data_IF_328364565225
#
_entry.id   IF_328364565225
#
_cell.length_a   1.000
_cell.length_b   1.000
_cell.length_c   1.000
_cell.angle_alpha   90.00
_cell.angle_beta   90.00
_cell.angle_gamma   90.00
#
_symmetry.space_group_name_H-M   'P 1'
#
loop_
_entity.id
_entity.type
_entity.pdbx_description
1 polymer ?
#
# COMPACT_ATOMS: atom_id res chain seq x y z
N UNK A 1 2.58 -0.73 4.59
CA UNK A 1 3.89 -0.65 4.96
C UNK A 1 4.12 -0.61 6.52
N UNK A 2 3.30 -0.17 7.75
CA UNK A 2 3.68 0.00 8.74
C UNK A 2 3.51 -1.31 9.12
N UNK A 3 2.47 -2.25 8.98
CA UNK A 3 2.32 -3.41 9.53
C UNK A 3 3.29 -4.29 8.91
N UNK A 4 3.87 -4.04 8.06
CA UNK A 4 5.13 -5.15 7.72
C UNK A 4 5.95 -4.87 8.06
N UNK A 5 6.10 -3.79 9.21
CA UNK A 5 7.61 -3.60 9.73
C UNK A 5 7.39 -3.73 11.06
N UNK A 6 5.99 -3.80 11.67
CA UNK A 6 5.45 -4.46 12.92
C UNK A 6 5.91 -5.86 13.00
N UNK A 7 5.88 -6.40 11.90
CA UNK A 7 5.73 -7.96 11.62
C UNK A 7 7.33 -8.23 11.46
N UNK A 8 8.24 -7.20 11.50
CA UNK A 8 9.68 -7.75 11.43
C UNK A 8 10.28 -7.72 10.30
N UNK A 9 9.65 -7.43 8.67
CA UNK A 9 9.57 -7.37 7.50
C UNK A 9 10.83 -6.32 7.68
N UNK A 10 11.71 -7.41 6.73
CA UNK A 10 13.04 -5.83 5.95
C UNK A 10 12.24 -5.18 5.68
N UNK A 11 12.91 -3.60 5.85
CA UNK A 11 11.84 -2.42 5.38
C UNK A 11 12.33 -2.35 3.93
N UNK A 12 13.16 -2.50 3.40
CA UNK A 12 13.74 -1.91 1.87
C UNK A 12 12.48 -3.29 1.13
N UNK A 13 12.38 -4.90 1.58
CA UNK A 13 11.44 -5.66 0.89
C UNK A 13 10.29 -5.00 0.82
N UNK A 14 9.88 -4.62 2.13
CA UNK A 14 8.18 -4.20 2.09
C UNK A 14 8.38 -2.52 1.44
N UNK A 15 9.15 -1.61 1.20
CA UNK A 15 9.12 -0.72 0.45
C UNK A 15 9.46 -1.07 -1.03
N UNK A 16 10.05 -2.04 -1.87
CA UNK A 16 10.54 -2.27 -2.85
C UNK A 16 8.67 -2.71 -3.17
N UNK A 17 8.53 -3.82 -2.38
CA UNK A 17 6.80 -4.55 -2.53
C UNK A 17 5.85 -3.61 -3.27
N UNK A 18 6.01 -2.29 -2.37
CA UNK A 18 4.95 -1.38 -2.15
C UNK A 18 4.96 -0.25 -3.71
N UNK A 19 6.38 0.01 -3.81
CA UNK A 19 6.35 0.67 -4.73
C UNK A 19 5.59 -0.16 -6.18
N UNK A 20 6.65 -1.68 -6.33
CA UNK A 20 6.46 -2.03 -7.52
C UNK A 20 4.84 -2.40 -7.59
N UNK A 21 4.08 -2.45 -6.56
CA UNK A 21 2.59 -2.79 -6.47
C UNK A 21 1.77 -1.67 -6.93
N UNK A 22 1.84 -0.47 -6.66
CA UNK A 22 1.18 0.97 -6.93
C UNK A 22 1.77 1.30 -8.22
N UNK A 23 2.73 1.16 -9.37
CA UNK A 23 3.57 1.19 -10.19
C UNK A 23 1.88 0.20 -11.05
N UNK A 24 2.14 -0.65 -10.87
CA UNK A 24 1.23 -2.09 -11.36
C UNK A 24 0.17 -2.01 -11.27
N UNK A 25 -0.43 -1.12 -10.55
CA UNK A 25 -1.83 -0.37 -10.64
C UNK A 25 -1.94 0.43 -11.14
N UNK A 26 -1.08 1.02 -12.16
CA UNK A 26 -0.72 1.98 -12.76
C UNK A 26 -0.76 3.37 -12.48
N UNK A 27 -0.25 3.56 -11.05
CA UNK A 27 -0.05 4.80 -10.67
C UNK A 27 1.31 5.03 -11.81
N UNK A 28 1.31 6.49 -12.11
CA UNK A 28 2.33 7.29 -12.20
C UNK A 28 4.05 7.73 -12.35
N UNK A 29 3.73 7.43 -10.73
CA UNK A 29 4.84 7.90 -10.00
C UNK A 29 4.48 7.56 -8.31
N UNK A 30 5.51 7.02 -7.39
CA UNK A 30 5.53 6.62 -5.90
C UNK A 30 6.64 7.46 -5.52
N UNK A 31 6.74 7.99 -4.74
CA UNK A 31 7.67 8.34 -3.50
C UNK A 31 6.96 7.86 -2.27
N UNK A 32 8.21 6.88 -1.31
CA UNK A 32 7.89 6.19 -0.07
C UNK A 32 9.08 7.07 0.55
N UNK A 33 8.54 8.10 1.66
CA UNK A 33 10.23 8.36 2.31
C UNK A 33 9.22 7.34 4.15
N UNK A 34 10.62 6.58 4.85
CA UNK A 34 10.64 5.59 6.07
C UNK A 34 11.67 6.55 6.87
N UNK A 35 11.16 7.37 8.21
CA UNK A 35 12.21 7.25 8.57
C UNK A 35 11.89 7.02 10.24
N UNK A 36 13.08 6.62 11.02
CA UNK A 36 12.95 5.99 12.52
C UNK A 36 14.12 5.23 12.28
N UNK A 37 14.30 4.12 13.47
CA UNK A 37 15.07 3.31 13.74
C UNK A 37 15.23 2.21 12.86
N UNK A 38 15.32 1.97 11.76
CA UNK A 38 15.23 1.18 10.63
C UNK A 38 15.94 0.16 10.40
N UNK A 39 14.86 -0.95 10.81
CA UNK A 39 15.95 -2.29 10.83
C UNK A 39 17.00 -2.72 12.31
N UNK A 40 16.27 -1.96 13.30
CA UNK A 40 16.52 -1.75 14.55
C UNK A 40 18.18 -1.04 14.80
N UNK A 41 18.23 -0.12 14.07
CA UNK A 41 19.56 0.45 14.21
C UNK A 41 19.37 1.36 15.79
N UNK A 42 20.76 1.77 15.79
CA UNK A 42 20.35 2.27 17.07
C UNK A 42 20.24 3.59 16.76
N UNK A 43 20.44 4.54 15.02
CA UNK A 43 20.64 5.33 14.82
C UNK A 43 19.53 5.81 14.29
N UNK A 44 18.57 6.74 13.95
CA UNK A 44 17.38 7.12 13.35
C UNK A 44 18.02 7.46 11.48
N UNK A 45 17.25 6.87 11.10
CA UNK A 45 17.63 7.66 9.35
C UNK A 45 16.38 7.56 8.65
N UNK A 46 16.60 8.77 7.59
CA UNK A 46 15.68 8.73 6.32
C UNK A 46 15.68 7.76 5.47
N UNK A 47 15.34 7.26 5.26
CA UNK A 47 15.53 6.10 3.76
C UNK A 47 14.77 6.96 3.11
N UNK A 48 14.11 6.83 1.43
CA UNK A 48 13.64 7.16 0.59
C UNK A 48 13.28 6.49 -0.71
N UNK A 49 12.26 5.90 -1.18
CA UNK A 49 12.86 5.57 -2.78
C UNK A 49 11.82 5.77 -3.15
N UNK A 50 11.83 6.45 -4.71
CA UNK A 50 11.11 6.87 -5.59
C UNK A 50 11.30 6.17 -6.92
N UNK A 51 9.97 5.96 -7.21
CA UNK A 51 9.77 5.57 -9.20
C UNK A 51 8.56 6.61 -9.75
N UNK A 52 9.23 6.84 -11.00
CA UNK A 52 8.35 7.96 -11.87
C UNK A 52 8.33 9.27 -11.56
N UNK A 53 7.31 9.79 -12.24
CA UNK A 53 7.00 10.84 -11.90
C UNK A 53 6.37 11.58 -10.61
N UNK A 54 6.98 12.66 -9.98
CA UNK A 54 6.17 12.78 -8.41
C UNK A 54 6.37 14.52 -8.57
N UNK A 55 5.57 15.10 -9.27
CA UNK A 55 5.56 16.60 -9.42
C UNK A 55 4.87 16.91 -7.92
N UNK A 56 5.67 17.84 -7.06
CA UNK A 56 5.36 18.12 -5.84
C UNK A 56 4.75 19.71 -5.63
N UNK A 57 4.99 20.38 -7.32
CA UNK A 57 5.06 21.90 -7.34
C UNK A 57 4.25 21.97 -8.10
N UNK A 58 3.32 20.99 -8.74
CA UNK A 58 2.48 21.14 -9.81
C UNK A 58 0.82 21.07 -9.08
N UNK A 59 -0.02 22.26 -8.92
CA UNK A 59 -1.30 22.06 -8.19
C UNK A 59 -2.11 21.21 -9.27
N UNK A 60 -2.33 21.13 -10.11
CA UNK A 60 -2.90 20.36 -11.40
C UNK A 60 -2.47 19.03 -11.06
N UNK A 61 -1.59 18.66 -10.84
CA UNK A 61 -1.22 17.20 -10.73
C UNK A 61 -2.65 16.55 -9.18
N UNK A 62 -2.41 15.34 -9.52
CA UNK A 62 -3.02 14.40 -8.92
C UNK A 62 -2.47 13.58 -7.84
N UNK A 63 -2.20 14.14 -6.61
CA UNK A 63 -1.42 13.43 -5.73
C UNK A 63 -1.51 12.77 -4.26
N UNK A 64 -1.66 11.85 -3.92
CA UNK A 64 -2.30 11.55 -3.14
C UNK A 64 -1.35 11.27 -1.94
N UNK A 65 -1.99 11.60 -0.40
CA UNK A 65 -0.51 12.05 0.14
C UNK A 65 -1.02 10.63 1.61
N UNK A 66 -0.23 9.85 2.12
CA UNK A 66 -0.85 9.38 3.20
C UNK A 66 0.51 9.30 3.95
N UNK A 67 0.33 9.28 5.33
CA UNK A 67 0.80 8.91 6.68
C UNK A 67 0.80 7.91 7.41
N UNK A 68 1.43 7.02 7.92
CA UNK A 68 1.60 6.14 8.61
C UNK A 68 2.49 6.13 10.15
N UNK A 69 1.95 5.47 10.85
CA UNK A 69 3.39 5.30 11.80
C UNK A 69 3.45 3.84 12.15
N UNK A 70 4.42 3.48 12.36
CA UNK A 70 4.76 1.89 12.47
C UNK A 70 5.25 1.80 14.33
N UNK A 71 4.64 0.88 15.19
CA UNK A 71 4.78 0.85 16.75
C UNK A 71 5.65 -0.48 16.45
N UNK A 72 7.46 -0.28 16.05
CA UNK A 72 8.08 -1.75 16.40
C UNK A 72 8.95 -1.48 17.67
N UNK A 73 9.01 -2.92 18.00
CA UNK A 73 10.19 -3.18 19.81
C UNK A 73 11.15 -2.02 19.90
N UNK A 74 11.68 -1.39 18.99
CA UNK A 74 13.09 -0.16 19.23
C UNK A 74 12.50 0.98 19.12
N UNK A 75 10.99 1.25 19.23
CA UNK A 75 10.61 3.06 19.02
C UNK A 75 9.56 2.72 17.83
N UNK A 76 9.01 4.16 17.30
CA UNK A 76 8.62 4.48 16.82
C UNK A 76 8.56 4.52 15.18
N UNK A 77 8.31 4.49 14.10
CA UNK A 77 8.73 4.37 12.85
C UNK A 77 7.76 5.23 11.85
N UNK A 78 8.32 6.59 11.49
CA UNK A 78 7.10 7.22 10.51
C UNK A 78 7.60 6.64 9.07
N UNK A 79 6.25 6.70 8.63
CA UNK A 79 6.09 6.35 6.85
C UNK A 79 4.98 7.39 5.74
N UNK A 80 5.66 8.31 5.02
CA UNK A 80 5.11 8.80 4.46
C UNK A 80 5.07 7.96 2.78
N UNK A 81 3.66 8.78 2.42
CA UNK A 81 3.90 8.19 0.74
C UNK A 81 3.41 8.92 -0.23
N UNK A 82 3.21 9.44 -1.02
CA UNK A 82 3.17 10.02 -2.33
C UNK A 82 2.99 9.22 -3.48
N UNK A 83 1.46 9.56 -3.60
CA UNK A 83 1.29 8.53 -5.25
C UNK A 83 0.68 9.72 -6.01
N UNK A 84 1.29 9.29 -7.08
CA UNK A 84 1.02 10.31 -8.30
C UNK A 84 0.13 9.45 -10.07
N UNK A 85 -1.31 10.08 -9.53
CA UNK A 85 -2.61 9.19 -10.35
C UNK A 85 -2.26 9.73 -11.68
N UNK A 86 -1.54 11.02 -11.82
CA UNK A 86 -1.71 11.75 -13.23
C UNK A 86 -2.24 13.25 -13.07
N UNK A 87 -2.12 13.94 -14.34
CA UNK A 87 -3.35 15.02 -14.06
C UNK A 87 -4.57 15.50 -14.03
N UNK A 88 -5.19 16.03 -14.09
CA UNK A 88 -6.43 16.38 -13.15
C UNK A 88 -7.06 17.76 -14.66
N UNK A 89 -7.05 17.74 -15.82
CA UNK A 89 -7.69 18.68 -16.80
C UNK A 89 -9.09 19.23 -16.04
N UNK A 90 -9.44 20.08 -15.82
CA UNK A 90 -10.73 20.99 -15.22
C UNK A 90 -11.65 20.58 -16.54
N UNK A 91 -11.31 20.13 -17.36
CA UNK A 91 -12.82 20.56 -18.10
C UNK A 91 -12.95 18.37 -18.80
N UNK A 92 -12.91 17.92 -17.87
CA UNK A 92 -13.96 16.30 -18.28
C UNK A 92 -14.53 16.06 -17.50
N UNK A 93 -16.25 16.45 -17.39
CA UNK A 93 -17.38 16.18 -16.32
C UNK A 93 -16.92 14.77 -16.08
N UNK A 94 -16.10 13.92 -16.31
CA UNK A 94 -16.22 12.24 -15.69
C UNK A 94 -15.20 12.01 -14.80
N UNK A 95 -14.34 13.00 -14.31
CA UNK A 95 -13.52 12.37 -13.19
C UNK A 95 -14.18 12.80 -12.14
N UNK A 96 -15.26 13.74 -11.89
CA UNK A 96 -15.92 13.12 -10.66
C UNK A 96 -16.46 12.26 -10.23
N UNK A 97 -17.12 11.90 -11.58
CA UNK A 97 -18.11 10.87 -11.50
C UNK A 97 -17.46 9.16 -11.26
N UNK A 98 -16.25 9.46 -11.55
CA UNK A 98 -14.98 8.51 -11.35
C UNK A 98 -14.30 8.27 -10.74
N UNK A 99 -14.09 9.26 -9.63
CA UNK A 99 -13.74 9.43 -8.32
C UNK A 99 -15.04 8.87 -7.02
N UNK A 100 -16.29 9.31 -7.74
CA UNK A 100 -17.61 8.72 -6.70
C UNK A 100 -17.69 7.19 -6.92
N UNK A 101 -17.62 6.85 -8.33
CA UNK A 101 -17.97 5.28 -8.50
C UNK A 101 -16.64 4.72 -7.71
N UNK A 102 -15.68 5.04 -8.51
CA UNK A 102 -14.11 4.28 -7.00
C UNK A 102 -14.44 4.61 -5.37
N UNK A 103 -15.10 5.60 -5.10
CA UNK A 103 -15.54 5.61 -3.67
C UNK A 103 -16.33 4.58 -3.12
N UNK A 104 -17.23 4.43 -3.93
CA UNK A 104 -18.74 3.61 -3.66
C UNK A 104 -18.67 2.28 -3.93
N UNK A 105 -17.37 2.07 -4.75
CA UNK A 105 -17.00 0.39 -5.04
C UNK A 105 -16.40 -0.09 -3.87
N UNK A 106 -15.74 0.68 -2.99
CA UNK A 106 -14.85 0.08 -1.67
C UNK A 106 -15.78 -0.20 -0.47
N UNK A 107 -16.83 -0.43 -0.65
CA UNK A 107 -17.72 -0.71 0.66
C UNK A 107 -18.00 -2.28 0.75
N UNK A 108 -18.19 -3.11 -0.37
CA UNK A 108 -18.08 -4.26 -0.35
C UNK A 108 -17.09 -4.96 0.29
N UNK A 109 -16.83 -5.05 1.46
CA UNK A 109 -16.27 -6.43 2.37
C UNK A 109 -16.99 -7.01 2.00
N UNK A 110 -17.12 -8.43 1.21
CA UNK A 110 -17.83 -9.75 1.82
C UNK A 110 -17.11 -10.53 2.75
N UNK A 111 -17.07 -10.57 4.22
CA UNK A 111 -16.99 -11.20 4.98
C UNK A 111 -17.86 -12.62 4.59
N UNK A 112 -17.74 -13.48 4.35
CA UNK A 112 -17.89 -15.12 4.41
C UNK A 112 -16.93 -16.56 4.41
N UNK A 113 -16.59 -16.81 5.15
CA UNK A 113 -15.62 -17.84 5.30
C UNK A 113 -16.62 -18.93 5.51
N UNK A 114 -15.79 -19.79 3.88
CA UNK A 114 -16.30 -20.71 3.67
C UNK A 114 -15.89 -22.08 4.35
N UNK A 115 -16.86 -22.23 5.31
CA UNK A 115 -16.24 -23.56 6.09
C UNK A 115 -16.10 -24.68 5.49
N UNK A 116 -15.39 -24.83 4.94
CA UNK A 116 -14.71 -26.69 4.08
C UNK A 116 -15.60 -27.83 5.06
N UNK A 117 -16.34 -27.98 4.37
CA UNK A 117 -17.13 -29.23 4.30
C UNK A 117 -16.29 -30.32 4.26
N UNK A 118 -15.84 -31.27 5.25
CA UNK A 118 -14.87 -32.36 5.22
C UNK A 118 -15.31 -33.41 4.47
N UNK A 119 -15.17 -34.12 3.43
CA UNK A 119 -15.88 -35.23 2.76
C UNK A 119 -15.60 -36.05 3.95
N UNK A 120 -16.25 -37.09 4.13
CA UNK A 120 -15.99 -38.39 4.60
C UNK A 120 -14.84 -39.26 3.59
N UNK A 121 -13.60 -39.85 4.02
CA UNK A 121 -13.44 -40.90 3.33
C UNK A 121 -14.13 -41.85 3.61
N UNK A 122 -14.08 -42.35 2.59
CA UNK A 122 -14.31 -43.84 2.01
C UNK A 122 -13.89 -44.87 2.51
N UNK A 123 -14.00 -45.78 3.61
CA UNK A 123 -13.81 -47.09 3.76
C UNK A 123 -12.81 -48.20 2.29
N UNK A 124 -12.01 -48.03 2.85
CA UNK A 124 -10.91 -49.48 1.93
C UNK A 124 -11.69 -50.95 1.86
N UNK A 125 -12.51 -51.06 1.07
CA UNK A 125 -12.87 -52.30 0.88
C UNK A 125 -12.08 -53.19 0.61
N UNK A 126 -11.69 -54.29 1.41
CA UNK A 126 -10.58 -55.53 1.42
C UNK A 126 -11.07 -56.64 0.11
N UNK A 127 -10.57 -56.99 -0.51
CA UNK A 127 -10.46 -58.51 -1.20
C UNK A 127 -9.41 -58.84 -1.88
#
# INVERSE_FOLDING_TARGET
IAQQLERRVAFRRAMKRAVQSAIRLGAQGIRINCSGRLGGAEIARLEWYREGRVPLHTLRADVDYGVATAHTAYGTCGIKVWIFKGEILEHDPLAQDKRQAEQAAGGAGDHHGERRRREPREPRDAA
#
